data_IF_374046511186
#
_entry.id   IF_374046511186
#
_cell.length_a   1.000
_cell.length_b   1.000
_cell.length_c   1.000
_cell.angle_alpha   90.00
_cell.angle_beta   90.00
_cell.angle_gamma   90.00
#
_symmetry.space_group_name_H-M   'P 1'
#
loop_
_entity.id
_entity.type
_entity.pdbx_description
1 polymer ?
#
# COMPACT_ATOMS: atom_id res chain seq x y z
N UNK A 1 6.48 -22.08 -11.41
CA UNK A 1 5.60 -21.06 -10.89
C UNK A 1 5.26 -21.84 -9.46
N UNK A 2 6.15 -20.96 -8.22
CA UNK A 2 5.05 -20.36 -6.77
C UNK A 2 4.04 -19.75 -7.02
N UNK A 3 2.82 -21.02 -7.21
CA UNK A 3 1.63 -19.97 -6.37
C UNK A 3 1.73 -19.33 -4.94
N UNK A 4 2.17 -17.87 -4.99
CA UNK A 4 2.59 -17.50 -4.35
C UNK A 4 0.68 -17.69 -3.32
N UNK A 5 0.71 -18.35 -2.31
CA UNK A 5 -0.68 -18.37 -1.05
C UNK A 5 -1.00 -17.18 -0.64
N UNK A 6 -2.10 -16.46 -1.17
CA UNK A 6 -2.71 -15.60 -1.01
C UNK A 6 -2.99 -15.90 0.63
N UNK A 7 -2.07 -15.55 2.11
CA UNK A 7 -2.40 -15.65 3.26
C UNK A 7 -3.29 -14.77 4.21
N UNK A 8 -4.48 -15.10 4.67
CA UNK A 8 -4.90 -14.32 5.38
C UNK A 8 -4.47 -14.22 6.53
N UNK A 9 -4.40 -12.82 6.86
CA UNK A 9 -3.88 -12.54 8.14
C UNK A 9 -5.09 -11.41 8.95
N UNK A 10 -4.53 -11.13 10.30
CA UNK A 10 -5.21 -9.79 11.14
C UNK A 10 -4.00 -8.78 11.70
N UNK A 11 -4.33 -7.51 11.87
CA UNK A 11 -3.35 -7.13 12.53
C UNK A 11 -4.18 -5.80 13.00
N UNK A 12 -3.51 -5.89 13.91
CA UNK A 12 -3.71 -4.52 15.16
C UNK A 12 -3.50 -2.87 14.64
N UNK A 13 -4.36 -2.24 15.25
CA UNK A 13 -4.41 -0.69 14.66
C UNK A 13 -3.17 -0.12 14.29
N UNK A 14 -2.29 -0.67 15.02
CA UNK A 14 -0.51 -0.17 14.48
C UNK A 14 0.42 -0.65 13.75
N UNK A 15 -0.31 -2.22 13.68
CA UNK A 15 0.41 -3.15 12.90
C UNK A 15 0.81 -3.12 11.14
N UNK A 16 2.05 -3.45 11.15
CA UNK A 16 2.28 -3.25 9.28
C UNK A 16 3.31 -2.13 8.99
N UNK A 17 3.58 -1.72 8.01
CA UNK A 17 5.17 -0.96 7.20
C UNK A 17 4.58 0.14 7.85
N UNK A 18 5.27 0.82 8.92
CA UNK A 18 4.93 2.24 9.29
C UNK A 18 5.95 3.24 8.07
N UNK A 19 5.54 4.45 7.89
CA UNK A 19 6.58 5.26 6.79
C UNK A 19 5.94 6.58 6.80
N UNK A 20 6.68 7.22 7.13
CA UNK A 20 6.43 8.51 7.21
C UNK A 20 6.48 9.15 5.57
N UNK A 21 5.55 9.77 5.43
CA UNK A 21 5.60 10.72 3.41
C UNK A 21 4.69 11.70 3.55
N UNK A 22 4.84 12.81 2.86
CA UNK A 22 4.47 13.50 2.36
C UNK A 22 3.65 14.81 4.10
N UNK A 23 4.19 14.27 4.74
CA UNK A 23 3.93 15.11 6.35
C UNK A 23 3.01 14.24 7.04
N UNK A 24 2.47 12.90 6.86
CA UNK A 24 1.14 12.02 7.43
C UNK A 24 2.48 10.62 7.70
N UNK A 25 1.83 9.84 9.19
CA UNK A 25 2.29 9.11 9.35
C UNK A 25 1.10 7.65 8.43
N UNK A 26 2.40 6.84 7.39
CA UNK A 26 0.81 5.65 6.24
C UNK A 26 1.75 4.14 7.24
N UNK A 27 0.43 3.75 7.61
CA UNK A 27 0.91 2.18 7.98
C UNK A 27 0.29 1.85 6.80
N UNK A 28 1.13 0.72 6.18
CA UNK A 28 0.73 0.20 4.94
C UNK A 28 0.45 -1.34 5.74
N UNK A 29 -1.44 -2.00 5.25
CA UNK A 29 -1.79 -3.19 5.94
C UNK A 29 -2.05 -3.89 5.01
N UNK A 30 -1.72 -3.61 3.43
CA UNK A 30 -1.97 -4.46 2.31
C UNK A 30 -1.16 -4.74 1.16
N UNK A 31 -0.43 -4.89 0.55
CA UNK A 31 0.40 -4.07 -1.12
C UNK A 31 -0.40 -5.38 -1.90
N UNK A 32 0.67 -5.64 -3.28
CA UNK A 32 0.04 -6.08 -4.64
C UNK A 32 0.55 -7.74 -3.87
N UNK A 33 1.61 -7.68 -3.35
CA UNK A 33 2.57 -8.88 -2.68
C UNK A 33 1.15 -9.82 -2.40
N UNK A 34 0.49 -9.15 -1.37
CA UNK A 34 -0.27 -9.82 -0.30
C UNK A 34 -1.75 -9.74 -1.18
N UNK A 35 -2.24 -9.11 -2.28
CA UNK A 35 -3.78 -8.89 -2.85
C UNK A 35 -3.66 -9.12 -4.35
N UNK A 36 -2.52 -9.85 -4.71
CA UNK A 36 -2.35 -10.31 -6.32
C UNK A 36 -2.65 -8.98 -7.30
N UNK A 37 -1.87 -7.87 -6.98
CA UNK A 37 -1.57 -6.74 -7.50
C UNK A 37 -3.12 -6.06 -7.64
N UNK A 38 -4.00 -6.28 -7.34
CA UNK A 38 -5.71 -5.72 -6.94
C UNK A 38 -5.86 -4.54 -6.32
N UNK A 39 -4.79 -4.75 -5.04
CA UNK A 39 -5.38 -3.21 -4.36
C UNK A 39 -4.52 -2.89 -3.35
N UNK A 40 -3.87 -1.77 -2.86
CA UNK A 40 -3.21 -1.12 -1.32
C UNK A 40 -4.71 -0.98 -0.37
N UNK A 41 -4.23 -1.22 0.99
CA UNK A 41 -4.53 -0.65 1.99
C UNK A 41 -3.31 0.08 2.89
N UNK A 42 -4.06 1.38 3.00
CA UNK A 42 -2.99 2.32 4.09
C UNK A 42 -4.10 2.86 5.02
N UNK A 43 -3.17 2.83 6.65
CA UNK A 43 -3.90 3.92 7.06
C UNK A 43 -3.29 4.77 7.51
N UNK A 44 -3.91 6.24 6.87
CA UNK A 44 -3.29 7.28 7.29
C UNK A 44 -3.25 8.05 8.52
N UNK A 45 -2.24 8.59 9.04
CA UNK A 45 -3.04 9.39 10.36
C UNK A 45 -1.76 11.14 9.93
N UNK A 46 -3.11 12.30 9.94
CA UNK A 46 -2.51 13.31 9.65
C UNK A 46 -2.39 14.39 10.19
N UNK A 47 -2.15 15.61 10.49
CA UNK A 47 -2.13 16.74 11.23
C UNK A 47 -3.60 17.16 10.52
N UNK A 48 -4.54 17.92 11.22
CA UNK A 48 -5.42 18.51 10.30
C UNK A 48 -5.69 19.94 10.01
N UNK A 49 -4.30 20.28 9.34
CA UNK A 49 -4.34 21.13 8.45
C UNK A 49 -3.35 20.19 6.70
N UNK A 50 -3.47 19.10 7.01
CA UNK A 50 -2.63 18.41 6.33
C UNK A 50 -3.19 18.55 4.53
N UNK A 51 -2.34 18.62 3.61
CA UNK A 51 -2.79 18.96 2.08
C UNK A 51 -1.73 18.51 1.54
N UNK A 52 -2.08 17.40 0.53
CA UNK A 52 -1.10 17.82 -0.70
C UNK A 52 -1.20 18.32 -1.95
N UNK A 53 -0.37 18.15 -2.68
CA UNK A 53 -0.39 19.01 -3.95
C UNK A 53 -1.39 17.74 -4.93
N UNK A 54 -2.08 18.63 -5.78
CA UNK A 54 -3.04 18.19 -6.65
C UNK A 54 -1.80 16.90 -7.62
N UNK A 55 -2.43 15.75 -7.48
CA UNK A 55 -2.06 14.72 -8.20
C UNK A 55 -3.07 13.70 -9.16
N UNK A 56 -3.00 12.91 -9.95
CA UNK A 56 -3.65 11.83 -10.53
C UNK A 56 -2.74 10.48 -9.94
N UNK A 57 -3.24 9.45 -9.95
CA UNK A 57 -3.07 7.92 -10.09
C UNK A 57 -3.45 7.63 -11.41
N UNK A 58 -2.87 7.86 -13.07
CA UNK A 58 -2.99 7.16 -13.75
C UNK A 58 -3.24 5.84 -14.19
N UNK A 59 -1.90 5.09 -13.29
CA UNK A 59 -1.69 3.71 -13.27
C UNK A 59 -1.94 3.43 -11.54
N UNK A 60 -2.29 1.65 -11.78
CA UNK A 60 -2.30 1.55 -10.17
C UNK A 60 -0.31 0.83 -10.17
N UNK A 61 0.14 1.55 -9.43
CA UNK A 61 1.83 1.17 -8.77
C UNK A 61 1.96 -0.47 -8.72
N UNK A 62 0.90 -1.34 -8.22
CA UNK A 62 1.06 -2.91 -7.90
C UNK A 62 1.13 -3.57 -9.45
N UNK A 63 0.77 -3.03 -10.30
CA UNK A 63 1.19 -3.77 -11.68
C UNK A 63 2.37 -3.35 -12.49
N UNK A 64 3.59 -3.46 -12.00
CA UNK A 64 4.71 -4.37 -12.88
C UNK A 64 4.43 -5.39 -13.83
N UNK A 65 4.37 -5.45 -14.86
CA UNK A 65 4.05 -6.36 -15.90
C UNK A 65 5.69 -7.41 -15.28
N UNK A 66 5.70 -9.00 -15.18
CA UNK A 66 6.69 -9.55 -15.14
C UNK A 66 7.72 -8.88 -16.04
N UNK A 67 9.00 -8.52 -15.93
CA UNK A 67 9.93 -8.17 -16.55
C UNK A 67 9.61 -9.65 -17.62
N UNK A 68 9.95 -9.73 -18.84
CA UNK A 68 10.31 -10.80 -19.39
C UNK A 68 11.41 -10.56 -20.22
N UNK A 69 12.12 -11.38 -19.10
CA UNK A 69 13.74 -11.70 -19.87
C UNK A 69 13.63 -13.45 -19.59
#
# INVERSE_FOLDING_TARGET
>A
MVEGQVRAYMLAQEEGVATWFAGALMVLKAAGEQTTGQSALLDQRAPGDYAVPRHVHDRFWGSSPPAMG
#
